data_IF_613884048248
#
_entry.id   IF_613884048248
#
_cell.length_a   1.000
_cell.length_b   1.000
_cell.length_c   1.000
_cell.angle_alpha   90.00
_cell.angle_beta   90.00
_cell.angle_gamma   90.00
#
_symmetry.space_group_name_H-M   'P 1'
#
loop_
_entity.id
_entity.type
_entity.pdbx_description
1 polymer ?
#
# COMPACT_ATOMS: atom_id res chain seq x y z
N UNK A 1 0.06 -6.45 -39.90
CA UNK A 1 0.13 -6.53 -38.59
C UNK A 1 -0.93 -6.02 -38.32
N UNK A 2 -2.08 -6.76 -37.73
CA UNK A 2 -3.32 -6.46 -36.89
C UNK A 2 -3.34 -6.35 -35.88
N UNK A 3 -2.97 -5.45 -35.08
CA UNK A 3 -3.52 -4.80 -33.70
C UNK A 3 -4.66 -5.12 -32.86
N UNK A 4 -4.60 -6.34 -32.18
CA UNK A 4 -5.45 -6.83 -31.45
C UNK A 4 -5.94 -5.93 -30.31
N UNK A 5 -6.83 -5.03 -30.19
CA UNK A 5 -7.95 -4.67 -29.50
C UNK A 5 -7.87 -5.73 -28.37
N UNK A 6 -7.09 -5.80 -26.78
CA UNK A 6 -7.42 -6.70 -26.32
C UNK A 6 -8.80 -5.85 -25.36
N UNK A 7 -9.94 -6.88 -25.39
CA UNK A 7 -11.30 -6.49 -24.61
C UNK A 7 -10.98 -5.61 -23.36
N UNK A 8 -11.89 -4.78 -23.27
CA UNK A 8 -11.53 -4.28 -21.89
C UNK A 8 -12.90 -4.86 -20.95
N UNK A 9 -12.77 -5.77 -20.12
CA UNK A 9 -14.41 -5.78 -18.96
C UNK A 9 -14.78 -4.50 -18.89
N UNK A 10 -16.01 -4.92 -18.96
CA UNK A 10 -17.24 -3.83 -18.55
C UNK A 10 -16.75 -3.13 -16.74
N UNK A 11 -16.84 -2.09 -16.34
CA UNK A 11 -16.52 -1.22 -15.40
C UNK A 11 -17.40 -1.86 -14.54
N UNK A 12 -18.65 -2.82 -14.61
CA UNK A 12 -19.41 -3.59 -13.63
C UNK A 12 -19.30 -5.03 -13.40
N UNK A 13 -18.61 -5.75 -14.53
CA UNK A 13 -17.72 -7.06 -14.10
C UNK A 13 -16.25 -6.82 -13.34
N UNK A 14 -15.91 -5.66 -13.39
CA UNK A 14 -14.58 -5.59 -12.34
C UNK A 14 -14.74 -5.13 -11.16
N UNK A 15 -16.08 -4.43 -10.69
CA UNK A 15 -16.41 -3.90 -9.91
C UNK A 15 -17.35 -5.34 -8.84
N UNK A 16 -17.87 -5.91 -9.52
CA UNK A 16 -18.71 -7.28 -9.20
C UNK A 16 -17.62 -8.48 -8.68
N UNK A 17 -16.42 -8.37 -9.64
CA UNK A 17 -14.90 -9.28 -9.34
C UNK A 17 -14.38 -8.80 -8.21
N UNK A 18 -14.28 -7.44 -7.78
CA UNK A 18 -13.71 -7.06 -6.70
C UNK A 18 -14.31 -7.16 -5.48
N UNK A 19 -15.43 -7.05 -5.55
CA UNK A 19 -16.12 -6.82 -3.87
C UNK A 19 -16.80 -8.41 -3.73
N UNK A 20 -16.37 -10.01 -4.81
CA UNK A 20 -16.83 -10.93 -4.34
C UNK A 20 -15.63 -12.00 -3.55
N UNK A 21 -14.64 -11.38 -3.41
CA UNK A 21 -13.87 -12.11 -2.69
C UNK A 21 -13.35 -11.93 -1.29
N UNK A 22 -13.23 -12.78 -0.73
CA UNK A 22 -12.90 -12.52 0.81
C UNK A 22 -11.55 -12.34 0.77
N UNK A 23 -11.35 -11.16 1.22
CA UNK A 23 -10.00 -10.16 0.90
C UNK A 23 -9.10 -10.49 1.29
N UNK A 24 -7.97 -10.47 1.54
CA UNK A 24 -6.55 -11.50 1.94
C UNK A 24 -5.95 -10.32 3.25
N UNK A 25 -5.83 -8.96 2.79
CA UNK A 25 -5.28 -8.30 4.24
C UNK A 25 -6.09 -7.38 4.75
N UNK A 26 -6.80 -7.18 4.39
CA UNK A 26 -8.36 -6.14 5.31
C UNK A 26 -9.77 -6.70 5.40
N UNK A 27 -10.04 -7.05 4.36
CA UNK A 27 -11.80 -8.00 4.74
C UNK A 27 -12.20 -8.70 5.70
N UNK A 28 -12.63 -8.40 6.92
CA UNK A 28 -13.42 -9.09 7.66
C UNK A 28 -14.35 -9.23 7.49
N UNK A 29 -15.19 -10.39 7.75
CA UNK A 29 -17.14 -10.52 7.49
C UNK A 29 -17.69 -9.62 8.54
N UNK A 30 -16.95 -8.84 8.86
CA UNK A 30 -17.61 -7.67 9.80
C UNK A 30 -17.73 -6.06 8.78
N UNK A 31 -18.95 -6.09 8.72
CA UNK A 31 -19.39 -4.70 8.02
C UNK A 31 -18.94 -3.66 7.95
N UNK A 32 -18.62 -2.80 9.46
CA UNK A 32 -17.94 -2.23 9.87
C UNK A 32 -16.51 -1.82 10.05
N UNK A 33 -15.66 -3.11 9.93
CA UNK A 33 -14.73 -2.59 9.36
C UNK A 33 -13.91 -2.47 7.84
N UNK A 34 -14.85 -3.23 7.16
CA UNK A 34 -14.96 -2.85 5.91
C UNK A 34 -15.29 -1.14 5.52
N UNK A 35 -16.18 -1.08 6.33
CA UNK A 35 -16.35 0.75 6.12
C UNK A 35 -15.26 1.52 6.66
N UNK A 36 -14.69 1.29 7.80
CA UNK A 36 -13.63 1.93 7.94
C UNK A 36 -12.45 1.80 7.25
N UNK A 37 -11.83 0.88 6.84
CA UNK A 37 -10.58 0.76 5.50
C UNK A 37 -11.22 1.44 4.25
N UNK A 38 -12.53 1.82 3.99
CA UNK A 38 -12.97 2.44 2.59
C UNK A 38 -12.54 3.62 3.10
N UNK A 39 -13.10 4.29 4.43
CA UNK A 39 -12.92 5.31 4.67
C UNK A 39 -11.08 6.12 4.93
N UNK A 40 -10.41 5.15 5.33
CA UNK A 40 -9.07 5.61 5.17
C UNK A 40 -9.04 5.38 3.90
N UNK A 41 -8.30 4.54 2.77
CA UNK A 41 -8.36 4.89 1.59
C UNK A 41 -9.11 6.08 0.66
N UNK A 42 -10.27 6.43 1.12
CA UNK A 42 -10.89 7.62 0.54
C UNK A 42 -10.30 8.50 0.73
N UNK A 43 -10.22 8.74 2.19
CA UNK A 43 -9.15 9.86 2.85
C UNK A 43 -7.95 10.36 2.21
N UNK A 44 -7.18 9.17 2.21
CA UNK A 44 -5.75 9.24 0.93
C UNK A 44 -5.83 9.74 -0.10
N UNK A 45 -7.11 8.66 -1.17
CA UNK A 45 -7.68 9.47 -2.41
C UNK A 45 -8.20 10.69 -2.48
N UNK A 46 -8.21 11.47 -1.41
CA UNK A 46 -9.10 12.71 -1.39
C UNK A 46 -10.51 12.62 -1.81
N UNK A 47 -11.05 11.48 -1.34
CA UNK A 47 -12.48 11.18 -1.99
C UNK A 47 -13.36 11.55 -1.25
N UNK A 48 -14.84 12.71 -0.62
CA UNK A 48 -15.47 12.52 -0.04
C UNK A 48 -16.15 11.20 0.86
N UNK A 49 -16.24 11.36 2.34
CA UNK A 49 -16.19 10.07 2.71
C UNK A 49 -18.44 9.95 2.34
N UNK A 50 -19.02 10.37 2.42
CA UNK A 50 -20.29 10.39 1.58
C UNK A 50 -20.65 10.20 0.19
N UNK A 51 -19.34 10.22 -0.23
CA UNK A 51 -19.71 10.09 -2.27
C UNK A 51 -20.03 8.56 -2.00
N UNK A 52 -21.26 8.94 -3.04
CA UNK A 52 -21.63 7.44 -3.75
C UNK A 52 -21.18 6.98 -4.69
N UNK A 53 -20.11 5.92 -4.82
CA UNK A 53 -19.78 5.51 -5.98
C UNK A 53 -19.66 4.63 -6.57
N UNK A 54 -20.58 4.17 -8.02
CA UNK A 54 -21.33 3.61 -8.51
C UNK A 54 -20.25 2.57 -9.95
N UNK A 55 -20.69 1.79 -10.67
CA UNK A 55 -20.25 1.65 -11.84
C UNK A 55 -19.88 2.76 -12.91
N UNK A 56 -20.91 3.74 -12.99
CA UNK A 56 -20.89 5.03 -13.96
C UNK A 56 -20.60 5.79 -13.67
N UNK A 57 -20.40 6.21 -12.22
CA UNK A 57 -19.58 7.12 -11.35
C UNK A 57 -18.65 7.20 -11.01
N UNK A 58 -17.82 5.95 -11.28
CA UNK A 58 -16.64 5.80 -10.83
C UNK A 58 -15.33 6.39 -11.93
N UNK A 59 -15.57 6.38 -13.09
CA UNK A 59 -14.48 6.96 -13.99
C UNK A 59 -14.54 8.79 -13.01
N UNK A 60 -15.84 9.19 -13.56
CA UNK A 60 -15.80 10.48 -13.42
C UNK A 60 -15.19 11.12 -11.39
N UNK A 61 -15.14 10.21 -10.36
CA UNK A 61 -14.84 10.79 -9.15
C UNK A 61 -13.30 10.16 -9.61
N UNK A 62 -12.92 9.38 -9.78
CA UNK A 62 -11.44 9.15 -10.13
C UNK A 62 -10.87 10.26 -11.21
N UNK A 63 -11.62 10.82 -12.11
CA UNK A 63 -10.78 11.77 -13.27
C UNK A 63 -11.42 12.93 -12.67
N UNK A 64 -12.01 13.69 -11.99
CA UNK A 64 -12.23 14.72 -11.85
C UNK A 64 -11.46 15.25 -10.97
N UNK A 65 -10.82 16.31 -11.24
CA UNK A 65 -9.60 17.20 -10.21
C UNK A 65 -11.03 17.59 -9.19
N UNK A 66 -9.96 16.78 -7.99
CA UNK A 66 -10.78 17.41 -6.89
C UNK A 66 -10.10 18.41 -6.37
N UNK A 67 -10.15 19.44 -7.05
CA UNK A 67 -9.78 20.71 -7.06
C UNK A 67 -8.66 21.28 -5.85
N UNK A 68 -9.78 20.79 -4.79
CA UNK A 68 -9.48 20.88 -3.02
C UNK A 68 -8.59 19.35 -2.52
N UNK A 69 -7.62 19.69 -2.77
CA UNK A 69 -6.47 18.55 -1.98
C UNK A 69 -7.11 18.42 -0.61
N UNK A 70 -7.37 17.53 0.49
CA UNK A 70 -7.27 17.30 1.45
C UNK A 70 -6.58 18.39 2.12
N UNK A 71 -6.72 19.37 2.96
CA UNK A 71 -6.11 20.53 3.08
C UNK A 71 -4.98 19.85 4.59
N UNK A 72 -5.13 18.70 4.78
CA UNK A 72 -4.33 17.97 5.66
C UNK A 72 -3.18 18.01 4.88
N UNK A 73 -3.25 17.65 3.61
CA UNK A 73 -1.46 16.99 2.81
C UNK A 73 -0.36 18.11 2.87
N UNK A 74 -1.27 19.72 3.04
CA UNK A 74 -0.33 20.68 2.92
C UNK A 74 0.20 20.94 4.40
N UNK A 75 0.19 20.21 5.29
CA UNK A 75 0.70 19.85 6.98
C UNK A 75 1.35 18.96 6.46
N UNK A 76 1.88 18.56 5.58
CA UNK A 76 2.88 16.71 5.54
C UNK A 76 3.90 17.70 4.82
N UNK A 77 5.46 16.68 5.23
CA UNK A 77 6.39 17.39 4.54
C UNK A 77 7.29 16.23 3.94
N UNK A 78 7.67 16.39 2.81
CA UNK A 78 8.73 14.59 2.29
C UNK A 78 10.24 14.94 2.42
N UNK A 79 11.09 14.81 3.24
CA UNK A 79 12.43 14.87 3.24
C UNK A 79 13.26 14.03 2.68
N UNK A 80 14.25 14.09 2.06
CA UNK A 80 15.33 12.87 1.62
C UNK A 80 16.69 13.46 2.75
N UNK A 81 16.31 11.65 3.48
CA UNK A 81 17.62 12.08 4.46
C UNK A 81 17.11 12.55 5.39
N UNK A 82 16.74 11.89 7.08
CA UNK A 82 17.09 12.90 8.10
C UNK A 82 18.41 13.69 8.55
N UNK A 83 18.90 14.21 8.13
CA UNK A 83 20.28 14.48 8.21
C UNK A 83 20.29 15.76 9.03
N UNK A 84 19.35 16.37 8.74
CA UNK A 84 19.09 17.92 9.21
C UNK A 84 18.29 17.66 10.71
N UNK A 85 17.80 16.32 10.93
CA UNK A 85 17.42 15.89 12.69
C UNK A 85 18.74 16.43 13.51
N UNK A 86 18.25 16.18 14.59
CA UNK A 86 19.04 15.93 16.00
C UNK A 86 19.27 14.35 15.89
N UNK A 87 20.27 14.25 16.60
CA UNK A 87 20.73 12.89 16.15
C UNK A 87 20.14 11.71 17.12
N UNK A 88 18.80 12.49 18.17
CA UNK A 88 18.20 11.72 18.75
C UNK A 88 16.72 11.41 17.86
N UNK A 89 16.75 12.23 16.75
CA UNK A 89 15.45 12.29 16.17
C UNK A 89 15.81 10.97 14.88
N UNK A 90 16.97 10.97 14.53
CA UNK A 90 17.45 10.42 13.13
C UNK A 90 17.00 8.72 13.06
N UNK A 91 16.46 8.55 12.01
CA UNK A 91 15.89 7.25 11.87
C UNK A 91 16.40 6.44 10.49
N UNK A 92 17.05 7.51 9.78
CA UNK A 92 17.38 6.74 8.75
C UNK A 92 18.74 5.63 9.10
N UNK A 93 18.71 4.37 8.54
CA UNK A 93 19.55 3.55 8.85
C UNK A 93 19.94 2.70 7.18
N UNK A 94 20.85 1.79 7.39
CA UNK A 94 21.08 0.91 6.03
C UNK A 94 19.95 -0.01 5.73
N UNK A 95 18.79 -0.13 7.27
CA UNK A 95 17.84 -1.11 6.70
C UNK A 95 16.64 -0.66 6.74
N UNK A 96 16.51 0.53 6.98
CA UNK A 96 15.24 1.60 7.32
C UNK A 96 14.56 2.14 5.49
N UNK A 97 13.65 2.36 5.47
CA UNK A 97 13.25 2.76 3.91
C UNK A 97 13.09 3.96 4.34
N UNK A 98 11.50 4.35 5.04
CA UNK A 98 11.45 5.89 5.39
C UNK A 98 11.03 5.48 6.67
N UNK A 99 10.33 6.91 7.47
CA UNK A 99 10.02 6.65 8.48
C UNK A 99 9.18 7.72 8.77
N UNK A 100 8.43 8.15 9.70
CA UNK A 100 7.33 9.45 10.02
C UNK A 100 7.46 9.89 11.87
N UNK A 101 7.30 10.72 11.38
CA UNK A 101 7.20 11.52 12.92
C UNK A 101 6.07 12.79 12.57
N UNK A 102 4.78 12.43 13.88
CA UNK A 102 3.86 12.94 13.83
C UNK A 102 4.17 14.28 14.93
N UNK A 103 4.05 15.25 14.62
CA UNK A 103 4.49 16.98 15.43
C UNK A 103 2.84 16.54 16.37
N UNK A 104 2.88 16.34 17.38
CA UNK A 104 1.84 16.74 18.14
C UNK A 104 1.03 17.50 18.69
N UNK A 105 2.19 18.88 18.90
CA UNK A 105 1.27 20.01 19.02
C UNK A 105 0.17 20.57 17.85
N UNK A 106 0.80 19.97 16.43
CA UNK A 106 0.37 20.85 15.12
C UNK A 106 -0.34 20.01 14.53
N UNK A 107 -0.78 18.34 14.68
CA UNK A 107 -0.61 17.15 13.57
C UNK A 107 -0.11 17.33 12.50
N UNK A 108 1.04 18.01 12.34
CA UNK A 108 1.89 17.94 11.02
C UNK A 108 2.47 16.65 10.79
N UNK A 109 2.93 15.87 9.35
CA UNK A 109 3.48 14.74 9.62
C UNK A 109 4.72 15.60 8.93
N UNK A 110 6.15 14.82 9.27
CA UNK A 110 7.35 14.60 8.91
C UNK A 110 7.58 13.26 8.60
N UNK A 111 7.56 13.12 6.91
CA UNK A 111 7.84 11.75 6.32
C UNK A 111 9.77 12.08 5.74
N UNK A 112 10.37 10.77 6.11
CA UNK A 112 11.92 11.20 5.56
C UNK A 112 12.30 9.86 4.78
N UNK A 113 12.66 10.12 3.34
CA UNK A 113 13.02 8.83 3.07
C UNK A 113 14.51 8.81 3.36
N UNK A 114 14.50 7.40 3.69
CA UNK A 114 16.14 6.83 3.44
C UNK A 114 16.73 5.93 2.44
N UNK A 115 17.93 6.25 2.17
CA UNK A 115 18.51 5.85 1.14
C UNK A 115 18.03 4.41 0.77
N UNK A 116 18.08 3.36 1.62
CA UNK A 116 17.33 2.06 1.23
C UNK A 116 16.25 2.47 0.17
N UNK A 117 15.41 3.88 0.53
CA UNK A 117 14.00 3.67 -0.45
C UNK A 117 14.40 3.41 -1.67
N UNK A 118 15.27 4.33 -2.18
CA UNK A 118 15.79 4.82 -3.76
C UNK A 118 16.19 2.77 -4.69
N UNK A 119 16.15 2.35 -3.79
CA UNK A 119 16.23 0.62 -4.35
C UNK A 119 15.03 0.27 -4.53
N UNK A 120 14.07 0.76 -4.32
CA UNK A 120 12.66 0.59 -4.89
C UNK A 120 12.20 1.23 -6.10
N UNK A 121 11.42 0.19 -6.88
CA UNK A 121 11.03 0.94 -8.76
C UNK A 121 9.89 1.75 -8.06
N UNK A 122 9.99 2.63 -9.01
CA UNK A 122 8.18 2.75 -9.23
C UNK A 122 7.15 2.13 -9.88
N UNK A 123 6.29 2.70 -9.96
CA UNK A 123 5.00 1.86 -10.18
C UNK A 123 4.84 1.54 -11.99
N UNK A 124 5.79 2.73 -12.61
CA UNK A 124 6.15 3.08 -13.90
C UNK A 124 7.24 1.70 -14.48
N UNK A 125 8.44 1.44 -13.69
CA UNK A 125 9.54 0.84 -14.02
C UNK A 125 8.71 -0.56 -13.57
N UNK A 126 7.96 -0.99 -13.05
CA UNK A 126 6.98 -2.50 -12.82
C UNK A 126 6.32 -2.24 -14.31
N UNK A 127 5.42 -1.35 -14.74
CA UNK A 127 4.26 -1.21 -15.05
C UNK A 127 4.87 -1.43 -17.28
N UNK A 128 5.69 -1.23 -17.08
CA UNK A 128 6.64 -0.68 -18.34
C UNK A 128 8.28 -0.45 -18.47
N UNK A 129 8.71 -1.41 -18.00
CA UNK A 129 10.49 -1.41 -17.46
C UNK A 129 11.08 -0.82 -18.18
N UNK A 130 11.99 0.14 -17.82
CA UNK A 130 13.00 0.77 -18.50
C UNK A 130 13.96 -0.76 -19.48
N UNK A 131 15.09 0.38 -20.41
CA UNK A 131 16.03 -0.18 -21.06
C UNK A 131 17.24 -0.52 -20.24
N UNK A 132 17.60 -0.98 -19.22
CA UNK A 132 18.54 -1.30 -18.27
C UNK A 132 18.71 -2.50 -17.70
N UNK A 133 19.83 -2.74 -17.31
CA UNK A 133 20.19 -4.32 -16.80
C UNK A 133 19.38 -4.43 -15.76
N UNK A 134 18.93 -3.58 -14.59
CA UNK A 134 18.76 -3.91 -13.57
C UNK A 134 16.90 -4.44 -13.51
N UNK A 135 16.19 -3.87 -15.02
CA UNK A 135 14.95 -4.52 -15.42
C UNK A 135 14.75 -5.25 -16.60
N UNK A 136 15.77 -5.35 -16.97
CA UNK A 136 15.55 -6.05 -18.35
C UNK A 136 16.70 -7.40 -18.53
N UNK A 137 16.67 -8.33 -18.97
CA UNK A 137 18.30 -9.23 -19.69
C UNK A 137 18.67 -8.66 -21.21
N UNK A 138 19.80 -9.11 -21.22
CA UNK A 138 20.35 -8.91 -22.49
C UNK A 138 19.54 -9.13 -23.72
N UNK A 139 18.68 -9.73 -23.78
CA UNK A 139 17.93 -9.81 -25.00
C UNK A 139 16.25 -8.91 -24.83
N UNK A 140 16.18 -7.62 -24.08
CA UNK A 140 15.04 -6.98 -23.74
C UNK A 140 14.42 -7.06 -23.11
N UNK A 141 14.18 -8.63 -22.61
CA UNK A 141 13.41 -9.09 -21.74
C UNK A 141 13.20 -8.78 -20.43
N UNK A 142 11.77 -8.45 -20.12
CA UNK A 142 11.81 -7.91 -18.74
C UNK A 142 12.12 -8.72 -17.44
N UNK A 143 12.81 -8.60 -16.59
CA UNK A 143 13.21 -9.48 -15.51
C UNK A 143 12.06 -9.79 -14.79
N UNK A 144 12.48 -10.94 -13.41
CA UNK A 144 11.30 -11.32 -12.37
C UNK A 144 11.22 -9.81 -11.59
N UNK A 145 9.83 -9.64 -11.77
CA UNK A 145 9.58 -8.29 -10.55
C UNK A 145 9.39 -7.27 -11.52
N UNK A 146 9.20 -7.28 -13.07
CA UNK A 146 9.58 -6.25 -13.88
C UNK A 146 7.81 -6.57 -15.41
N UNK A 147 7.36 -6.50 -15.26
CA UNK A 147 6.12 -5.89 -16.00
C UNK A 147 5.18 -7.16 -15.36
N UNK A 148 3.33 -7.23 -15.80
CA UNK A 148 2.45 -8.06 -15.23
C UNK A 148 2.78 -9.71 -15.22
N UNK A 149 3.49 -10.09 -16.39
CA UNK A 149 3.58 -11.46 -16.47
C UNK A 149 4.62 -11.65 -15.26
N UNK A 150 5.46 -11.16 -14.49
CA UNK A 150 6.88 -11.26 -14.02
C UNK A 150 6.81 -10.72 -12.65
N UNK A 151 5.77 -10.40 -12.61
CA UNK A 151 5.04 -10.34 -10.62
C UNK A 151 4.61 -11.46 -10.42
N UNK A 152 4.65 -13.09 -10.51
CA UNK A 152 4.34 -14.51 -10.38
C UNK A 152 2.96 -14.01 -10.45
N UNK A 153 2.38 -15.24 -9.47
CA UNK A 153 0.87 -15.34 -8.77
C UNK A 153 0.52 -15.01 -7.57
N UNK A 154 2.01 -14.81 -6.61
CA UNK A 154 1.60 -14.04 -5.48
C UNK A 154 1.60 -13.20 -5.15
N UNK A 155 1.67 -12.40 -3.98
CA UNK A 155 1.17 -11.53 -3.39
C UNK A 155 3.07 -11.13 -2.80
N UNK A 156 3.65 -10.11 -3.46
CA UNK A 156 4.99 -9.90 -2.78
C UNK A 156 5.90 -8.96 -2.68
N UNK A 157 6.99 -9.14 -2.42
CA UNK A 157 7.53 -7.01 -2.69
C UNK A 157 8.04 -6.87 -3.92
N UNK A 158 7.61 -8.13 -4.98
CA UNK A 158 7.93 -7.62 -5.56
C UNK A 158 7.03 -6.39 -6.91
N UNK A 159 5.94 -6.79 -6.15
CA UNK A 159 4.55 -5.82 -6.29
C UNK A 159 4.79 -4.21 -5.37
N UNK A 160 5.98 -4.23 -4.69
CA UNK A 160 6.19 -2.87 -3.80
C UNK A 160 7.24 -1.63 -4.45
N UNK A 161 6.48 -0.60 -4.54
CA UNK A 161 6.83 0.53 -5.39
C UNK A 161 7.53 1.97 -4.19
N UNK A 162 7.88 2.71 -4.95
CA UNK A 162 8.61 3.89 -4.22
C UNK A 162 6.95 4.50 -3.22
N UNK A 163 5.93 4.74 -4.32
CA UNK A 163 4.57 5.04 -3.41
C UNK A 163 3.64 4.34 -2.33
N UNK A 164 4.53 3.00 -2.41
CA UNK A 164 3.87 1.91 -1.65
C UNK A 164 4.50 2.26 -0.34
N UNK A 165 5.79 2.96 -0.23
CA UNK A 165 6.45 3.24 0.94
C UNK A 165 6.12 4.49 1.46
N UNK A 166 6.20 5.50 0.78
CA UNK A 166 5.28 6.66 0.88
C UNK A 166 3.95 6.47 2.00
N UNK A 167 2.74 5.30 0.84
CA UNK A 167 1.65 5.25 1.41
C UNK A 167 2.02 4.53 3.15
N UNK A 168 2.48 3.80 2.98
CA UNK A 168 3.09 3.28 4.73
C UNK A 168 3.06 4.41 5.36
N UNK A 169 3.80 5.04 5.03
CA UNK A 169 4.27 6.11 5.79
C UNK A 169 2.93 7.68 6.39
N UNK A 170 2.51 7.48 5.04
CA UNK A 170 0.96 8.33 5.78
C UNK A 170 0.04 7.29 6.41
N UNK A 171 -0.10 5.89 6.54
CA UNK A 171 -1.25 5.49 7.27
C UNK A 171 -1.00 5.83 8.82
N UNK A 172 0.54 5.76 8.97
CA UNK A 172 1.10 6.09 10.34
C UNK A 172 0.21 7.52 10.73
N UNK A 173 -0.15 8.07 9.66
CA UNK A 173 0.01 10.25 9.90
C UNK A 173 -1.71 9.93 10.67
N UNK A 174 -2.03 9.67 12.02
CA UNK A 174 -3.19 9.95 12.76
C UNK A 174 -4.18 10.74 12.44
N UNK A 175 -3.42 12.16 12.79
CA UNK A 175 -3.83 13.48 12.21
C UNK A 175 -4.61 13.36 11.27
N UNK A 176 -4.14 12.35 10.25
CA UNK A 176 -4.97 12.39 8.70
C UNK A 176 -6.25 12.13 9.17
N UNK A 177 -6.40 10.87 9.84
CA UNK A 177 -7.68 10.26 10.10
C UNK A 177 -8.29 10.40 11.13
N UNK A 178 -8.23 11.15 11.69
CA UNK A 178 -9.41 11.50 13.02
C UNK A 178 -10.58 12.40 12.69
N UNK A 179 -11.09 12.22 11.06
CA UNK A 179 -12.26 12.55 10.35
C UNK A 179 -13.04 11.04 9.85
N UNK A 180 -12.00 10.47 10.05
CA UNK A 180 -13.17 8.65 9.78
C UNK A 180 -13.85 8.39 11.02
N UNK A 181 -15.07 8.01 10.79
CA UNK A 181 -16.01 7.73 11.34
C UNK A 181 -15.49 6.46 12.29
N UNK A 182 -15.36 6.71 13.73
CA UNK A 182 -15.34 5.70 14.52
C UNK A 182 -13.57 5.49 14.86
N UNK A 183 -12.67 6.42 14.12
CA UNK A 183 -11.63 6.47 14.14
C UNK A 183 -10.97 5.90 15.66
N UNK A 184 -11.64 6.36 16.36
CA UNK A 184 -10.85 5.95 18.05
C UNK A 184 -11.54 4.40 18.54
N UNK A 185 -11.79 4.00 17.36
CA UNK A 185 -12.59 2.33 18.30
C UNK A 185 -11.68 1.33 17.46
N UNK A 186 -11.18 1.93 15.94
CA UNK A 186 -10.29 0.79 15.71
C UNK A 186 -9.40 0.84 15.57
N UNK A 187 -8.72 2.38 16.45
CA UNK A 187 -6.90 2.21 16.19
C UNK A 187 -6.79 2.50 17.73
N UNK A 188 -5.64 1.87 18.11
CA UNK A 188 -4.82 1.52 19.11
C UNK A 188 -3.78 2.72 19.54
N UNK A 189 -4.01 3.46 20.55
CA UNK A 189 -2.94 4.61 21.23
C UNK A 189 -2.94 6.16 19.65
N UNK A 190 -4.43 5.70 18.74
CA UNK A 190 -4.38 7.13 17.93
C UNK A 190 -3.60 6.83 16.89
N UNK A 191 -2.71 5.99 16.25
CA UNK A 191 -1.98 5.62 15.42
C UNK A 191 -2.19 4.16 14.95
N UNK A 192 -1.75 4.21 13.58
CA UNK A 192 -1.89 2.37 13.03
C UNK A 192 -0.47 2.11 12.66
N UNK A 193 -0.04 1.24 13.98
CA UNK A 193 1.24 1.29 14.03
C UNK A 193 2.38 0.01 13.32
N UNK A 194 3.21 -0.32 13.15
CA UNK A 194 4.03 -1.44 12.51
C UNK A 194 3.68 -2.43 13.95
N UNK A 195 2.65 -3.27 13.22
CA UNK A 195 2.73 -4.72 14.29
C UNK A 195 3.77 -5.19 14.93
N UNK A 196 4.11 -5.00 15.77
CA UNK A 196 5.42 -5.37 16.61
C UNK A 196 4.60 -6.91 18.22
N UNK A 197 4.25 -7.57 16.95
CA UNK A 197 3.49 -9.21 17.84
C UNK A 197 4.56 -9.82 18.49
N UNK A 198 3.31 -10.89 19.47
CA UNK A 198 4.81 -12.28 19.38
C UNK A 198 4.57 -13.04 18.63
N UNK A 199 3.37 -13.04 17.68
CA UNK A 199 2.97 -13.91 16.54
C UNK A 199 2.19 -13.63 15.54
N UNK A 200 3.14 -12.72 13.85
CA UNK A 200 3.90 -13.08 13.81
C UNK A 200 5.02 -11.85 14.42
N UNK A 201 6.46 -12.27 14.64
CA UNK A 201 7.50 -11.89 15.55
C UNK A 201 6.84 -9.89 14.83
N UNK A 202 6.46 -9.89 13.94
CA UNK A 202 6.23 -8.14 12.99
C UNK A 202 5.59 -8.12 11.94
N UNK A 203 4.77 -6.74 11.52
CA UNK A 203 3.80 -7.43 10.70
C UNK A 203 4.30 -6.62 8.90
N UNK A 204 5.27 -6.51 8.70
CA UNK A 204 5.76 -6.25 7.19
C UNK A 204 6.24 -7.53 6.28
N UNK A 205 5.44 -7.32 5.25
CA UNK A 205 5.53 -8.22 4.11
C UNK A 205 3.97 -8.93 4.06
N UNK A 206 3.72 -9.41 2.72
CA UNK A 206 2.29 -9.71 2.31
C UNK A 206 2.21 -11.11 3.61
N UNK A 207 3.22 -12.02 3.63
CA UNK A 207 2.64 -13.03 4.08
C UNK A 207 2.49 -12.75 5.91
N UNK A 208 3.35 -11.68 6.48
CA UNK A 208 2.63 -11.29 7.63
C UNK A 208 1.61 -10.73 7.83
N UNK A 209 1.63 -9.80 6.98
CA UNK A 209 0.12 -9.28 7.06
C UNK A 209 -0.80 -9.72 6.96
N UNK A 210 -0.62 -11.08 6.05
CA UNK A 210 -1.84 -11.86 5.73
C UNK A 210 -1.97 -12.56 7.20
N UNK A 211 -1.11 -13.68 7.53
CA UNK A 211 -0.81 -13.94 8.92
C UNK A 211 -1.42 -12.92 10.51
N UNK A 212 -1.64 -12.03 10.28
CA UNK A 212 -1.97 -11.25 11.31
C UNK A 212 -3.83 -11.37 11.13
N UNK A 213 -4.15 -11.34 9.82
CA UNK A 213 -5.64 -11.62 9.16
C UNK A 213 -5.97 -12.82 9.82
N UNK A 214 -5.23 -13.99 9.36
CA UNK A 214 -5.93 -15.13 9.75
C UNK A 214 -5.15 -15.64 11.49
N UNK A 215 -5.03 -14.54 12.24
CA UNK A 215 -4.20 -15.33 13.85
C UNK A 215 -5.44 -14.51 13.90
N UNK A 216 -5.41 -13.09 14.28
CA UNK A 216 -5.95 -12.01 14.78
C UNK A 216 -7.27 -11.14 13.79
N UNK A 217 -7.59 -11.62 12.60
CA UNK A 217 -8.53 -10.88 11.91
C UNK A 217 -9.68 -10.92 13.12
N UNK A 218 -10.27 -9.31 12.59
CA UNK A 218 -11.64 -8.78 13.43
C UNK A 218 -12.55 -9.69 13.69
N UNK A 219 -12.76 -10.62 14.97
CA UNK A 219 -13.42 -10.74 16.26
C UNK A 219 -14.42 -10.27 17.04
N UNK A 220 -14.79 -9.31 16.41
CA UNK A 220 -15.60 -8.05 17.66
C UNK A 220 -14.78 -7.34 18.78
N UNK A 221 -13.61 -7.42 18.51
CA UNK A 221 -12.22 -6.63 19.17
C UNK A 221 -11.96 -5.20 19.27
N UNK A 222 -12.31 -4.86 20.05
CA UNK A 222 -11.92 -3.55 20.36
C UNK A 222 -10.15 -3.62 19.46
N UNK A 223 -9.76 -2.43 18.65
CA UNK A 223 -8.33 -2.40 18.22
C UNK A 223 -8.29 -4.01 17.17
N UNK A 224 -8.61 -3.96 15.97
CA UNK A 224 -7.92 -5.32 15.25
C UNK A 224 -6.57 -5.40 15.47
N UNK A 225 -6.46 -6.01 15.30
CA UNK A 225 -4.91 -6.32 14.93
C UNK A 225 -4.76 -5.78 13.59
N UNK A 226 -5.48 -6.62 12.89
CA UNK A 226 -5.64 -6.30 11.33
C UNK A 226 -5.79 -5.44 10.67
N UNK A 227 -6.39 -4.59 11.49
CA UNK A 227 -6.61 -2.50 11.35
C UNK A 227 -5.30 -1.92 12.28
N UNK A 228 -4.79 -2.53 12.53
CA UNK A 228 -3.61 -1.44 13.57
C UNK A 228 -2.53 -2.09 13.29
N UNK A 229 -2.09 -2.50 11.73
CA UNK A 229 -0.57 -3.03 10.98
C UNK A 229 -0.63 -2.02 9.80
N UNK A 230 0.14 -1.21 9.86
CA UNK A 230 0.21 -0.25 7.79
C UNK A 230 0.19 -1.58 7.12
N UNK A 231 1.37 -2.42 7.37
CA UNK A 231 1.53 -3.06 5.83
C UNK A 231 -0.02 -3.89 5.24
N UNK A 232 -0.87 -4.07 6.26
CA UNK A 232 -1.84 -4.34 5.55
C UNK A 232 -2.82 -3.22 4.93
N UNK A 233 -2.67 -2.14 5.07
CA UNK A 233 -3.00 -1.59 4.53
C UNK A 233 -2.37 -1.25 3.07
N UNK A 234 -0.87 -1.55 3.05
CA UNK A 234 0.15 -1.52 1.63
C UNK A 234 -0.23 -2.34 0.75
N UNK A 235 -0.09 -3.53 1.51
CA UNK A 235 -0.82 -4.97 0.54
C UNK A 235 -1.87 -5.44 -0.17
N UNK A 236 -3.16 -4.35 0.78
CA UNK A 236 -4.42 -4.54 0.40
C UNK A 236 -4.53 -3.49 -1.13
N UNK A 237 -3.98 -2.46 -0.89
CA UNK A 237 -3.25 -1.67 -1.79
C UNK A 237 -2.67 -1.96 -3.19
N UNK A 238 -1.69 -2.73 -2.77
CA UNK A 238 -0.71 -3.15 -3.99
C UNK A 238 -1.18 -4.21 -4.67
N UNK A 239 -2.25 -4.94 -4.31
CA UNK A 239 -2.27 -6.25 -4.66
C UNK A 239 -3.88 -6.38 -5.56
N UNK A 240 -4.70 -5.00 -5.29
CA UNK A 240 -5.87 -4.35 -5.54
C UNK A 240 -5.37 -3.60 -6.70
N UNK A 241 -3.96 -2.73 -6.87
CA UNK A 241 -3.71 -2.35 -8.13
C UNK A 241 -3.24 -3.08 -8.82
N UNK A 242 -2.12 -3.97 -8.77
CA UNK A 242 -1.63 -4.86 -9.62
C UNK A 242 -2.90 -5.93 -9.94
N UNK A 243 -3.58 -6.12 -9.56
CA UNK A 243 -4.99 -7.34 -10.05
C UNK A 243 -5.50 -6.32 -11.08
N UNK A 244 -6.05 -5.35 -10.76
CA UNK A 244 -6.89 -4.52 -11.87
C UNK A 244 -5.85 -4.06 -13.40
N UNK A 245 -4.52 -3.48 -12.82
CA UNK A 245 -3.83 -3.62 -13.76
C UNK A 245 -3.40 -4.19 -14.80
N UNK A 246 -3.45 -5.57 -14.36
CA UNK A 246 -1.98 -6.37 -15.20
C UNK A 246 -3.98 -7.40 -15.03
N UNK A 247 -4.83 -7.47 -14.98
CA UNK A 247 -5.79 -8.45 -15.44
C UNK A 247 -6.33 -9.37 -15.01
N UNK A 248 -5.10 -9.52 -14.00
CA UNK A 248 -4.91 -11.08 -12.73
C UNK A 248 -5.14 -10.85 -11.83
N UNK A 249 -5.71 -11.90 -11.00
CA UNK A 249 -5.55 -12.25 -9.65
C UNK A 249 -4.18 -12.83 -9.42
N UNK A 250 -4.22 -12.23 -8.22
CA UNK A 250 -2.46 -12.73 -7.56
C UNK A 250 -3.21 -13.61 -6.00
N UNK A 251 -2.70 -14.56 -5.65
CA UNK A 251 -2.84 -15.42 -5.00
C UNK A 251 -2.09 -15.11 -3.43
N UNK A 252 -2.58 -15.51 -2.09
CA UNK A 252 -1.96 -15.50 -1.03
C UNK A 252 -0.62 -15.97 -0.53
N UNK A 253 0.42 -15.24 -0.53
CA UNK A 253 1.78 -15.57 -0.35
C UNK A 253 1.81 -16.95 0.81
N UNK A 254 2.60 -18.32 0.33
CA UNK A 254 2.34 -19.39 0.68
C UNK A 254 3.59 -19.26 2.11
N UNK A 255 4.41 -18.07 2.12
CA UNK A 255 5.54 -18.28 2.87
C UNK A 255 6.45 -16.82 2.65
N UNK A 256 7.49 -16.91 3.92
CA UNK A 256 8.10 -15.71 3.97
C UNK A 256 9.05 -15.38 3.11
N UNK A 257 9.57 -16.60 2.18
CA UNK A 257 10.37 -16.48 1.20
C UNK A 257 10.00 -16.40 0.15
N UNK A 258 8.29 -16.90 -0.24
CA UNK A 258 7.79 -15.67 -1.51
C UNK A 258 7.68 -14.79 -1.17
N UNK A 259 7.13 -14.14 0.15
CA UNK A 259 6.95 -12.81 0.06
C UNK A 259 8.25 -11.70 -0.35
N UNK A 260 9.27 -12.40 -0.26
CA UNK A 260 10.67 -11.39 -0.03
C UNK A 260 11.35 -11.77 -1.48
N UNK A 261 10.73 -11.69 -2.38
CA UNK A 261 11.25 -11.92 -3.96
C UNK A 261 12.38 -10.88 -4.43
N UNK A 262 12.38 -9.52 -4.26
CA UNK A 262 12.85 -8.21 -4.90
C UNK A 262 13.78 -8.52 -3.82
N UNK A 263 13.95 -8.82 -2.23
CA UNK A 263 14.69 -8.39 -1.85
C UNK A 263 15.86 -10.20 -1.84
N UNK A 264 15.72 -10.81 -2.36
CA UNK A 264 16.20 -12.23 -2.64
C UNK A 264 16.97 -12.15 -4.45
N UNK A 265 16.15 -11.38 -5.00
CA UNK A 265 16.49 -11.58 -6.56
C UNK A 265 17.59 -10.12 -6.98
N UNK A 266 17.98 -9.28 -6.19
CA UNK A 266 19.12 -8.33 -5.71
C UNK A 266 18.42 -7.37 -7.52
N UNK A 267 17.39 -7.48 -8.16
CA UNK A 267 16.75 -6.42 -8.97
C UNK A 267 16.35 -5.20 -8.66
N UNK A 268 17.24 -4.16 -8.61
CA UNK A 268 16.68 -3.16 -7.97
C UNK A 268 17.23 -1.95 -8.79
N UNK A 269 16.69 -0.71 -8.68
CA UNK A 269 17.18 -0.01 -9.09
C UNK A 269 18.15 0.77 -8.67
N UNK A 270 19.14 1.85 -9.10
CA UNK A 270 20.67 2.23 -8.48
C UNK A 270 20.31 3.77 -8.55
N UNK A 271 18.52 4.15 -7.98
CA UNK A 271 18.65 5.68 -7.61
C UNK A 271 19.45 6.04 -6.41
#
# INVERSE_FOLDING_TARGET
MRRGRFPTPSAAALHAKMLYHKERFILTDVTEDADFVKNIFRTIANIPLDAVITGQTLVSVLTTPNTELNPRFRQSRLSISDSLLTADRQGCTARVNAFMYEDKDQGNANIYLCDPYFGWPSIEDIADPPRTPWARDNQGRPLPGYSCDNLGDYDSDWMKTTGSTILHEYVHWSWFFIHVPDWYIFVRGGTIDDYAGPNPKHGYGPYRARKIKDIYGSLNQQYPETLNNVDNYVYYAVSKYWSWRCGKQFEATPSSRDARRRKSSGFRPPY
#
